data_IF_044699460409
#
_entry.id   IF_044699460409
#
_cell.length_a   1.000
_cell.length_b   1.000
_cell.length_c   1.000
_cell.angle_alpha   90.00
_cell.angle_beta   90.00
_cell.angle_gamma   90.00
#
_symmetry.space_group_name_H-M   'P 1'
#
loop_
_entity.id
_entity.type
_entity.pdbx_description
1 polymer ?
#
# COMPACT_ATOMS: atom_id res chain seq x y z
N UNK A 1 -16.94 17.84 4.10
CA UNK A 1 -15.67 17.05 3.11
C UNK A 1 -14.46 18.11 3.26
N UNK A 2 -12.97 18.28 3.99
CA UNK A 2 -12.02 19.24 4.20
C UNK A 2 -11.39 19.11 2.82
N UNK A 3 -10.96 20.24 2.73
CA UNK A 3 -10.17 20.47 1.31
C UNK A 3 -9.40 20.14 1.64
N UNK A 4 -8.34 19.79 0.54
CA UNK A 4 -6.77 18.94 0.79
C UNK A 4 -5.81 20.44 0.65
N UNK A 5 -5.26 20.56 1.44
CA UNK A 5 -4.05 21.89 1.64
C UNK A 5 -3.09 21.46 -0.14
N UNK A 6 -2.58 22.81 -0.37
CA UNK A 6 -1.95 22.47 -1.48
C UNK A 6 -0.99 21.72 -1.39
N UNK A 7 -0.46 21.52 -0.20
CA UNK A 7 0.51 20.50 0.49
C UNK A 7 0.19 19.19 -0.10
N UNK A 8 -0.95 18.97 0.63
CA UNK A 8 -1.34 17.48 0.39
C UNK A 8 -1.28 17.22 -1.02
N UNK A 9 -1.90 17.66 -1.61
CA UNK A 9 -2.34 17.70 -2.91
C UNK A 9 -0.77 17.79 -3.85
N UNK A 10 0.13 18.10 -3.89
CA UNK A 10 1.47 17.95 -4.45
C UNK A 10 2.13 16.91 -4.03
N UNK A 11 1.59 16.17 -2.86
CA UNK A 11 2.32 15.12 -2.50
C UNK A 11 1.30 14.06 -3.36
N UNK A 12 0.21 13.68 -3.28
CA UNK A 12 -0.67 13.11 -3.89
C UNK A 12 -0.70 12.62 -5.47
N UNK A 13 -0.17 13.50 -6.22
CA UNK A 13 0.07 13.99 -7.34
C UNK A 13 1.52 12.89 -7.49
N UNK A 14 2.34 13.19 -6.49
CA UNK A 14 3.53 12.91 -6.65
C UNK A 14 3.36 11.03 -6.81
N UNK A 15 2.47 10.90 -5.43
CA UNK A 15 2.50 9.64 -5.52
C UNK A 15 1.62 8.84 -6.71
N UNK A 16 0.47 9.15 -6.88
CA UNK A 16 -0.02 9.44 -8.67
C UNK A 16 0.71 8.91 -9.40
N UNK A 17 1.84 9.56 -10.01
CA UNK A 17 2.72 9.44 -11.13
C UNK A 17 3.62 8.30 -10.70
N UNK A 18 4.15 8.35 -9.77
CA UNK A 18 4.85 7.29 -9.08
C UNK A 18 4.24 5.44 -9.44
N UNK A 19 2.64 5.95 -8.53
CA UNK A 19 2.38 4.50 -8.86
C UNK A 19 1.69 4.12 -10.62
N UNK A 20 1.55 5.24 -11.40
CA UNK A 20 1.54 4.85 -13.02
C UNK A 20 2.64 4.61 -13.30
N UNK A 21 3.87 4.78 -12.97
CA UNK A 21 5.22 4.48 -13.69
C UNK A 21 5.62 3.09 -12.90
N UNK A 22 5.06 2.57 -12.03
CA UNK A 22 5.15 1.15 -11.60
C UNK A 22 4.54 0.17 -12.36
N UNK A 23 5.69 -1.06 -12.61
CA UNK A 23 5.19 -1.66 -13.39
C UNK A 23 4.04 -2.90 -13.26
N UNK A 24 3.51 -2.78 -14.16
CA UNK A 24 1.93 -3.60 -13.90
C UNK A 24 2.09 -4.99 -13.31
N UNK A 25 2.94 -5.24 -13.22
CA UNK A 25 3.14 -6.63 -12.29
C UNK A 25 3.73 -6.57 -10.57
N UNK A 26 3.40 -5.30 -10.25
CA UNK A 26 3.73 -4.92 -8.81
C UNK A 26 2.44 -4.94 -8.24
N UNK A 27 2.40 -5.11 -7.24
CA UNK A 27 0.56 -4.85 -6.06
C UNK A 27 2.03 -4.10 -4.78
N UNK A 28 1.38 -3.25 -4.47
CA UNK A 28 1.96 -2.65 -3.35
C UNK A 28 0.40 -2.76 -1.92
N UNK A 29 1.06 -3.36 -0.85
CA UNK A 29 0.11 -3.35 0.17
C UNK A 29 0.67 -2.41 1.35
N UNK A 30 -0.36 -1.84 1.64
CA UNK A 30 0.27 -0.66 2.91
C UNK A 30 -0.31 -1.21 4.77
N UNK A 31 0.27 -1.87 5.11
CA UNK A 31 0.16 -2.16 6.44
C UNK A 31 0.21 -0.71 7.52
N UNK A 32 -0.36 -0.90 8.79
CA UNK A 32 -0.09 0.01 9.92
C UNK A 32 1.39 -0.16 10.17
N UNK A 33 2.08 -1.13 10.47
CA UNK A 33 3.55 -1.03 10.62
C UNK A 33 4.78 -1.16 9.64
N UNK A 34 4.10 -1.00 8.16
CA UNK A 34 5.21 -1.74 7.42
C UNK A 34 4.48 -1.38 5.76
N UNK A 35 5.24 -0.99 4.90
CA UNK A 35 4.62 -1.35 3.39
C UNK A 35 5.48 -2.65 2.81
N UNK A 36 4.81 -3.41 2.20
CA UNK A 36 4.82 -4.44 1.44
C UNK A 36 4.92 -4.37 -0.04
N UNK A 37 5.59 -4.96 -0.99
CA UNK A 37 5.44 -5.00 -2.09
C UNK A 37 5.64 -6.28 -2.58
N UNK A 38 4.90 -7.26 -3.58
CA UNK A 38 4.44 -8.08 -3.96
C UNK A 38 4.12 -8.11 -5.20
N UNK A 39 4.60 -9.54 -6.10
CA UNK A 39 4.18 -9.49 -7.52
C UNK A 39 2.73 -9.38 -7.22
N UNK A 40 2.17 -9.05 -8.52
CA UNK A 40 0.65 -8.87 -9.25
C UNK A 40 0.08 -10.37 -8.58
N UNK A 41 -1.28 -10.68 -7.98
CA UNK A 41 -1.69 -11.86 -8.16
C UNK A 41 -0.60 -12.97 -6.81
N UNK A 42 0.17 -12.54 -6.40
CA UNK A 42 1.03 -13.10 -5.58
C UNK A 42 -0.32 -13.26 -4.06
N UNK A 43 -0.84 -12.31 -3.72
CA UNK A 43 -1.66 -12.45 -2.42
C UNK A 43 -2.75 -13.59 -2.69
N UNK A 44 -3.42 -12.71 -3.59
CA UNK A 44 -4.55 -14.30 -4.38
C UNK A 44 -4.49 -15.75 -4.51
N UNK A 45 -2.89 -15.93 -4.83
CA UNK A 45 -2.13 -16.82 -5.04
C UNK A 45 -1.71 -18.01 -3.43
N UNK A 46 -1.56 -16.89 -2.68
CA UNK A 46 -1.08 -17.41 -0.92
C UNK A 46 -2.36 -17.74 -0.75
N UNK A 47 -3.67 -16.60 -0.62
CA UNK A 47 -5.04 -16.78 -0.36
C UNK A 47 -5.50 -17.92 -0.62
N UNK A 48 -5.21 -18.37 -1.28
CA UNK A 48 -5.91 -19.62 -2.33
C UNK A 48 -5.06 -21.16 -2.18
N UNK A 49 -4.05 -20.70 -1.32
CA UNK A 49 -3.26 -22.15 -1.51
C UNK A 49 -3.55 -22.26 -0.03
N UNK A 50 -3.32 -21.57 1.21
CA UNK A 50 -3.22 -21.42 2.64
C UNK A 50 -4.38 -20.71 3.45
N UNK A 51 -5.21 -20.14 2.85
CA UNK A 51 -6.53 -19.76 3.17
C UNK A 51 -5.86 -18.38 4.05
N UNK A 52 -4.34 -17.66 3.79
CA UNK A 52 -3.96 -16.41 4.20
C UNK A 52 -3.10 -16.00 2.79
N UNK A 53 -3.82 -14.37 2.75
CA UNK A 53 -3.03 -13.96 1.66
C UNK A 53 -2.01 -12.86 2.19
N UNK A 54 -1.97 -12.47 3.54
CA UNK A 54 -0.41 -11.88 4.20
C UNK A 54 0.72 -12.93 4.33
N UNK A 55 1.22 -14.00 4.01
CA UNK A 55 2.03 -15.04 4.13
C UNK A 55 2.39 -14.76 2.17
N UNK A 56 1.56 -13.58 1.44
CA UNK A 56 2.20 -13.79 0.10
C UNK A 56 3.81 -13.39 0.27
N UNK A 57 4.67 -14.49 -0.88
CA UNK A 57 5.92 -14.07 -1.40
C UNK A 57 5.89 -12.31 -1.55
N UNK A 58 7.03 -11.61 -0.57
CA UNK A 58 7.28 -10.30 -0.68
C UNK A 58 8.57 -10.10 -1.76
N UNK A 59 8.17 -9.24 -2.55
CA UNK A 59 9.58 -8.38 -3.56
C UNK A 59 10.81 -7.66 -2.49
N UNK A 60 9.75 -7.04 -1.79
CA UNK A 60 10.34 -6.06 -0.54
C UNK A 60 9.57 -5.51 0.32
N UNK A 61 10.43 -5.05 1.12
CA UNK A 61 9.26 -4.53 2.79
C UNK A 61 9.97 -3.03 2.94
N UNK A 62 9.06 -2.14 3.54
CA UNK A 62 9.62 -1.29 4.17
C UNK A 62 8.76 -1.05 5.29
N UNK A 63 9.89 -1.17 6.46
CA UNK A 63 9.38 -0.96 8.00
C UNK A 63 9.12 0.90 8.09
N UNK A 64 7.60 0.68 8.60
CA UNK A 64 7.31 2.42 8.82
C UNK A 64 7.55 2.36 10.54
N UNK A 65 7.96 2.62 11.08
CA UNK A 65 8.45 2.31 12.59
C UNK A 65 8.14 4.09 13.78
N UNK A 66 7.69 4.55 12.60
CA UNK A 66 7.30 5.68 13.42
C UNK A 66 5.57 6.27 12.67
N UNK A 67 5.24 5.92 11.85
CA UNK A 67 3.29 6.42 11.10
C UNK A 67 2.84 5.49 11.32
N UNK A 68 1.88 5.69 12.18
CA UNK A 68 0.62 5.19 12.58
C UNK A 68 0.02 5.84 11.30
N UNK A 69 -0.41 4.45 10.51
CA UNK A 69 -1.51 5.11 9.64
C UNK A 69 -2.94 5.09 10.36
N UNK A 70 -3.60 6.31 10.54
CA UNK A 70 -5.15 6.06 11.10
C UNK A 70 -6.02 5.28 9.55
N UNK A 71 -6.05 4.60 9.82
CA UNK A 71 -7.03 3.81 8.48
C UNK A 71 -8.09 4.71 8.29
N UNK A 72 -8.33 5.73 7.17
CA UNK A 72 -9.26 6.78 6.51
C UNK A 72 -10.87 6.14 6.88
N UNK A 73 -11.33 5.48 7.65
CA UNK A 73 -12.58 4.38 8.17
C UNK A 73 -12.77 4.99 9.51
N UNK A 74 -11.86 6.10 10.20
CA UNK A 74 -12.40 5.89 11.86
C UNK A 74 -12.46 7.41 12.22
N UNK A 75 -12.77 8.21 11.11
CA UNK A 75 -12.86 10.21 11.50
C UNK A 75 -14.69 9.69 11.80
N UNK A 76 -15.52 8.93 13.15
CA UNK A 76 -16.41 9.59 13.39
C UNK A 76 -16.06 11.02 14.72
#
# INVERSE_FOLDING_TARGET
MSEMTASEKAWFNKLYRLLNAMPANVEVQVHNSHIQMNRKGARDASFKRYGDGDNAESLDHFDTPHFRFYPCSESV
#
